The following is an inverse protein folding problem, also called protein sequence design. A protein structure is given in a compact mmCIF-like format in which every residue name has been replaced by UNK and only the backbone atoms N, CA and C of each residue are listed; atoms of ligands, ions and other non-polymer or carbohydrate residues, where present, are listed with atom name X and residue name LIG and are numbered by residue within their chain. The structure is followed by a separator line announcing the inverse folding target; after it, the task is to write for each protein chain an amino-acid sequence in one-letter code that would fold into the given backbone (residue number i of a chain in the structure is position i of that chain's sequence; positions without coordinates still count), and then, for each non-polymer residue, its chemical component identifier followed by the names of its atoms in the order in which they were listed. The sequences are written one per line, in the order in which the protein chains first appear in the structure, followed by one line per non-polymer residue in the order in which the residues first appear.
data_IF_935242870958
#
_entry.id   IF_935242870958
#
_cell.length_a   1.000
_cell.length_b   1.000
_cell.length_c   1.000
_cell.angle_alpha   90.00
_cell.angle_beta   90.00
_cell.angle_gamma   90.00
#
_symmetry.space_group_name_H-M   'P 1'
#
loop_
_entity.id
_entity.type
_entity.pdbx_description
1 polymer ?
#
# COMPACT_ATOMS: atom_id res chain seq x y z
N UNK A 1 -1.03 59.55 -17.28
CA UNK A 1 -1.56 58.52 -17.03
C UNK A 1 -1.72 57.33 -16.53
N UNK A 2 -0.77 56.60 -17.10
CA UNK A 2 -0.21 55.49 -16.86
C UNK A 2 0.21 54.92 -15.94
N UNK A 3 0.52 55.31 -15.05
CA UNK A 3 1.42 55.14 -13.74
C UNK A 3 0.90 54.86 -12.47
N UNK A 4 -0.57 55.01 -12.60
CA UNK A 4 -1.39 55.10 -11.26
C UNK A 4 -1.88 53.22 -11.04
N UNK A 5 -1.71 52.90 -12.63
CA UNK A 5 -2.34 51.58 -12.92
C UNK A 5 -1.62 50.50 -12.38
N UNK A 6 0.17 50.88 -12.69
CA UNK A 6 0.81 49.51 -11.93
C UNK A 6 0.89 49.84 -10.40
N UNK A 7 0.81 50.92 -9.96
CA UNK A 7 1.18 51.23 -8.61
C UNK A 7 -0.14 50.76 -7.99
N UNK A 8 -1.56 50.62 -8.43
CA UNK A 8 -3.09 49.96 -7.58
C UNK A 8 -2.07 48.32 -7.72
N UNK A 9 -2.05 47.72 -9.09
CA UNK A 9 -2.05 46.25 -9.26
C UNK A 9 -0.54 45.38 -8.46
N UNK A 10 0.50 46.18 -8.23
CA UNK A 10 1.50 46.09 -7.54
C UNK A 10 0.82 46.12 -6.22
N UNK A 11 0.50 47.35 -5.85
CA UNK A 11 -0.07 46.87 -3.73
C UNK A 11 -1.27 45.84 -3.87
N UNK A 12 -1.95 45.44 -4.53
CA UNK A 12 -3.03 44.46 -5.09
C UNK A 12 -2.12 43.00 -4.41
N UNK A 13 -1.17 42.70 -5.25
CA UNK A 13 -0.37 41.75 -5.55
C UNK A 13 0.71 41.54 -3.72
N UNK A 14 1.22 42.13 -3.61
CA UNK A 14 1.50 42.70 -1.84
C UNK A 14 0.47 41.95 -0.73
N UNK A 15 -0.56 42.40 -1.28
CA UNK A 15 -1.22 42.20 -0.02
C UNK A 15 -2.11 40.71 -0.16
N UNK A 16 -2.13 40.42 -1.63
CA UNK A 16 -2.03 38.76 -2.02
C UNK A 16 -0.89 37.98 -1.31
N UNK A 17 0.33 38.26 -1.09
CA UNK A 17 1.50 37.03 -0.87
C UNK A 17 1.31 36.97 0.50
N UNK A 18 1.34 38.78 1.55
CA UNK A 18 1.36 39.10 2.86
C UNK A 18 0.39 38.01 3.44
N UNK A 19 -1.14 37.80 2.46
CA UNK A 19 -2.24 36.98 3.30
C UNK A 19 -1.98 35.66 2.95
N UNK A 20 -1.29 35.32 1.62
CA UNK A 20 -0.85 33.63 1.67
C UNK A 20 0.32 33.58 2.88
N UNK A 21 1.41 34.43 2.65
CA UNK A 21 2.28 33.87 3.74
C UNK A 21 1.74 33.79 5.24
N UNK A 22 0.81 34.38 5.58
CA UNK A 22 -0.11 34.16 7.12
C UNK A 22 -1.04 33.03 7.28
N UNK A 23 -1.47 32.67 6.07
CA UNK A 23 -2.57 31.68 6.43
C UNK A 23 -0.91 30.70 6.07
N UNK A 24 -0.40 30.12 5.39
CA UNK A 24 0.77 28.89 5.83
C UNK A 24 1.57 29.30 6.62
N UNK A 25 1.76 29.97 7.72
CA UNK A 25 2.74 29.92 8.68
C UNK A 25 1.47 29.85 9.88
N UNK A 26 0.01 30.21 9.88
CA UNK A 26 -0.75 29.87 10.58
C UNK A 26 -1.05 27.97 10.56
N UNK A 27 -1.12 27.43 9.48
CA UNK A 27 -1.17 25.99 9.01
C UNK A 27 -0.19 25.59 9.59
N UNK A 28 0.95 25.63 9.69
CA UNK A 28 2.69 25.12 10.35
C UNK A 28 2.14 25.31 11.02
N UNK A 29 1.97 26.19 12.20
CA UNK A 29 2.15 26.13 13.47
C UNK A 29 0.72 24.93 13.98
N UNK A 30 -0.24 25.31 13.18
CA UNK A 30 -1.41 24.57 13.61
C UNK A 30 -0.94 22.69 13.31
N UNK A 31 -0.18 22.10 12.31
CA UNK A 31 0.27 21.21 11.72
C UNK A 31 1.68 20.85 13.30
N UNK A 32 2.17 21.51 13.59
CA UNK A 32 3.16 21.66 15.03
C UNK A 32 2.75 21.39 15.95
N UNK A 33 1.09 21.13 16.28
CA UNK A 33 0.66 20.78 17.75
C UNK A 33 0.43 19.15 17.65
N UNK A 34 0.18 19.02 16.68
CA UNK A 34 -0.31 17.64 16.31
C UNK A 34 0.59 16.09 16.07
N UNK A 35 2.02 16.68 16.30
CA UNK A 35 3.15 15.79 16.25
C UNK A 35 3.56 15.18 17.53
N UNK A 36 2.71 14.58 18.19
CA UNK A 36 3.25 13.56 18.84
C UNK A 36 3.93 12.31 18.33
N UNK A 37 4.75 12.38 18.12
CA UNK A 37 5.95 11.74 17.71
C UNK A 37 5.56 10.31 17.57
N UNK A 38 5.42 10.08 15.65
CA UNK A 38 5.30 8.50 15.35
C UNK A 38 6.35 8.30 14.44
N UNK A 39 6.92 8.27 15.15
CA UNK A 39 8.39 7.19 14.86
C UNK A 39 7.60 5.89 14.85
N UNK A 40 6.96 5.99 13.29
CA UNK A 40 6.67 4.76 12.93
C UNK A 40 7.63 3.74 12.70
N UNK A 41 7.90 2.84 13.85
CA UNK A 41 8.85 1.74 13.67
C UNK A 41 7.96 1.06 12.43
N UNK A 42 9.03 0.76 11.28
CA UNK A 42 8.23 -0.22 10.34
C UNK A 42 7.79 -1.44 10.95
N UNK A 43 8.48 -1.81 11.69
CA UNK A 43 7.61 -3.22 12.70
C UNK A 43 6.52 -3.23 13.54
N UNK A 44 5.81 -2.03 13.72
CA UNK A 44 4.53 -1.87 14.06
C UNK A 44 3.38 -2.13 12.76
N UNK A 45 3.66 -1.74 11.71
CA UNK A 45 2.67 -1.82 10.28
C UNK A 45 2.86 -2.92 9.93
N UNK A 46 3.45 -4.27 10.83
CA UNK A 46 3.62 -5.50 10.68
C UNK A 46 2.65 -6.05 11.66
N UNK A 47 2.40 -5.97 12.49
CA UNK A 47 1.68 -5.93 13.92
C UNK A 47 0.80 -5.68 14.06
N UNK A 48 0.04 -4.83 13.20
CA UNK A 48 -1.36 -4.59 13.54
C UNK A 48 -2.12 -5.45 12.14
N UNK A 49 -1.09 -5.87 11.19
CA UNK A 49 -2.12 -6.55 9.92
C UNK A 49 -2.54 -7.92 10.59
N UNK A 50 -1.74 -8.54 11.77
CA UNK A 50 -1.71 -9.83 12.30
C UNK A 50 -2.97 -9.66 13.66
N UNK A 51 -3.77 -8.59 13.67
CA UNK A 51 -4.57 -8.53 14.56
C UNK A 51 -6.16 -8.62 14.08
N UNK A 52 -5.84 -8.66 13.23
CA UNK A 52 -7.20 -7.58 12.12
C UNK A 52 -7.57 -8.95 11.36
N UNK A 53 -7.65 -10.34 11.79
CA UNK A 53 -8.15 -11.92 11.34
C UNK A 53 -9.34 -11.97 11.36
N UNK A 54 -9.60 -11.33 12.34
CA UNK A 54 -11.10 -12.19 13.04
C UNK A 54 -12.08 -11.22 13.00
N UNK A 55 -12.22 -10.31 11.60
CA UNK A 55 -13.44 -9.89 11.08
C UNK A 55 -13.88 -10.40 9.70
N UNK A 56 -14.80 -11.69 9.97
CA UNK A 56 -15.67 -11.85 8.83
C UNK A 56 -16.80 -10.45 8.73
N UNK A 57 -16.46 -9.63 7.83
CA UNK A 57 -17.65 -8.83 7.13
C UNK A 57 -17.25 -8.57 5.64
N UNK A 58 -17.84 -9.19 4.85
CA UNK A 58 -18.20 -9.20 3.72
C UNK A 58 -18.88 -7.64 3.73
N UNK A 59 -18.54 -6.53 3.50
CA UNK A 59 -19.06 -5.24 3.42
C UNK A 59 -19.70 -5.64 2.00
N UNK A 60 -20.93 -5.78 2.07
CA UNK A 60 -22.44 -5.16 1.15
C UNK A 60 -22.17 -4.03 0.87
N UNK A 61 -21.40 -3.56 -0.28
CA UNK A 61 -21.52 -2.40 -0.88
C UNK A 61 -23.23 -2.35 -1.60
N UNK A 62 -23.73 -1.52 -0.73
CA UNK A 62 -25.24 -0.74 -1.25
C UNK A 62 -24.73 0.73 -1.82
N UNK A 63 -24.67 -0.12 -3.71
CA UNK A 63 -24.88 0.72 -4.75
C UNK A 63 -25.11 0.42 -5.66
N UNK A 64 -26.43 0.40 -5.86
CA UNK A 64 -27.21 -0.04 -7.13
C UNK A 64 -27.19 0.36 -8.52
N UNK A 65 -27.13 -0.54 -9.65
CA UNK A 65 -27.33 -0.75 -10.76
C UNK A 65 -27.04 -2.20 -11.27
N UNK A 66 -28.48 -2.98 -12.14
CA UNK A 66 -28.34 -4.46 -11.77
C UNK A 66 -27.38 -4.78 -13.19
N UNK A 67 -26.30 -4.89 -13.06
CA UNK A 67 -25.64 -6.07 -14.15
C UNK A 67 -25.22 -6.90 -13.34
N UNK A 68 -25.41 -8.19 -13.88
CA UNK A 68 -24.79 -9.72 -13.58
C UNK A 68 -23.90 -10.14 -12.87
N UNK A 69 -24.30 -10.04 -11.89
CA UNK A 69 -23.50 -10.12 -10.36
C UNK A 69 -22.50 -11.74 -10.59
N UNK A 70 -22.19 -11.90 -12.02
CA UNK A 70 -21.09 -13.19 -12.42
C UNK A 70 -19.83 -12.96 -11.43
N UNK A 71 -20.14 -13.65 -10.42
CA UNK A 71 -18.91 -13.03 -8.89
C UNK A 71 -17.62 -13.73 -9.67
N UNK A 72 -17.22 -12.74 -9.60
CA UNK A 72 -15.72 -12.73 -10.39
C UNK A 72 -14.91 -13.73 -9.43
N UNK A 73 -14.16 -15.58 -10.00
CA UNK A 73 -14.03 -16.56 -9.11
C UNK A 73 -12.72 -15.39 -8.36
N UNK A 74 -12.53 -15.56 -7.19
CA UNK A 74 -11.13 -15.80 -6.29
C UNK A 74 -10.08 -16.25 -7.05
N UNK A 75 -9.34 -15.34 -7.54
CA UNK A 75 -7.94 -15.37 -8.00
C UNK A 75 -7.29 -16.76 -6.84
N UNK A 76 -6.49 -17.54 -8.35
CA UNK A 76 -5.71 -18.37 -7.34
C UNK A 76 -4.51 -17.82 -6.65
N UNK A 77 -3.80 -18.40 -6.06
CA UNK A 77 -2.71 -17.93 -5.46
C UNK A 77 -1.68 -17.54 -6.88
N UNK A 78 -1.68 -18.79 -6.99
CA UNK A 78 -0.42 -18.55 -8.19
C UNK A 78 -0.38 -17.46 -9.19
N UNK A 79 -1.95 -17.26 -9.49
CA UNK A 79 -2.29 -16.33 -10.25
C UNK A 79 -2.14 -14.50 -9.71
N UNK A 80 -2.35 -14.52 -8.33
CA UNK A 80 -2.15 -13.38 -7.53
C UNK A 80 -0.72 -13.16 -7.14
N UNK A 81 0.27 -14.03 -7.13
CA UNK A 81 1.66 -13.93 -7.05
C UNK A 81 2.17 -13.20 -8.51
N UNK A 82 1.72 -13.86 -9.76
CA UNK A 82 1.76 -13.70 -11.11
C UNK A 82 1.43 -11.96 -10.87
N UNK A 83 0.34 -11.67 -10.50
CA UNK A 83 -0.28 -10.36 -10.69
C UNK A 83 0.82 -9.17 -9.63
N UNK A 84 1.12 -9.72 -8.66
CA UNK A 84 2.20 -8.80 -7.81
C UNK A 84 3.60 -8.64 -8.50
N UNK A 85 3.61 -9.22 -9.26
CA UNK A 85 5.07 -9.55 -10.01
C UNK A 85 4.94 -8.81 -11.41
N UNK A 86 3.79 -8.41 -11.75
CA UNK A 86 3.52 -7.82 -12.81
C UNK A 86 3.76 -5.91 -12.54
N UNK A 87 2.78 -6.04 -11.00
CA UNK A 87 2.54 -4.65 -10.71
C UNK A 87 4.16 -4.44 -10.22
N UNK A 88 4.90 -5.22 -9.70
CA UNK A 88 6.07 -4.46 -9.44
C UNK A 88 7.41 -4.19 -11.00
N UNK A 89 7.27 -5.00 -11.66
CA UNK A 89 7.59 -4.42 -12.83
C UNK A 89 7.19 -3.29 -13.22
N UNK A 90 5.82 -3.29 -12.91
CA UNK A 90 5.25 -1.95 -13.81
C UNK A 90 5.74 -0.19 -13.15
N UNK A 91 6.05 -0.80 -11.41
CA UNK A 91 6.28 0.52 -10.80
C UNK A 91 8.07 0.44 -10.70
N UNK A 92 8.42 -0.84 -11.01
CA UNK A 92 10.27 -0.85 -11.71
C UNK A 92 10.97 0.78 -11.72
N UNK A 93 10.20 1.12 -12.64
CA UNK A 93 11.06 2.32 -13.49
C UNK A 93 10.67 3.99 -12.95
N UNK A 94 9.71 3.61 -11.75
CA UNK A 94 9.48 4.59 -10.85
C UNK A 94 10.23 4.84 -9.80
N UNK A 95 10.97 5.92 -9.56
CA UNK A 95 11.95 6.08 -8.55
C UNK A 95 11.09 7.31 -7.48
N UNK A 96 9.87 7.34 -7.28
CA UNK A 96 8.71 7.68 -6.88
C UNK A 96 8.59 7.69 -5.29
N UNK A 97 8.19 7.95 -4.28
CA UNK A 97 8.09 7.61 -2.99
C UNK A 97 7.39 6.77 -2.98
N UNK A 98 5.66 6.61 -3.73
CA UNK A 98 4.84 5.80 -3.51
C UNK A 98 5.44 4.64 -4.06
N UNK A 99 5.65 4.73 -5.57
CA UNK A 99 6.28 3.22 -5.90
C UNK A 99 7.56 2.24 -4.77
N UNK A 100 8.35 2.97 -4.04
CA UNK A 100 9.06 2.23 -3.03
C UNK A 100 8.06 1.86 -2.07
N UNK A 101 7.44 2.47 -1.44
CA UNK A 101 5.92 2.18 -0.70
C UNK A 101 5.70 0.92 -1.03
N UNK A 102 5.20 0.96 -2.55
CA UNK A 102 4.51 0.00 -3.01
C UNK A 102 4.97 -1.32 -3.28
N UNK A 103 6.58 -0.99 -4.02
CA UNK A 103 7.38 -2.30 -3.79
C UNK A 103 7.68 -2.95 -2.45
N UNK A 104 7.78 -2.41 -1.70
CA UNK A 104 7.75 -3.18 -0.18
C UNK A 104 6.27 -3.67 0.36
N UNK A 105 5.10 -3.57 -0.11
CA UNK A 105 4.04 -3.69 0.40
C UNK A 105 4.17 -5.18 -0.74
N UNK A 106 4.08 -5.01 -2.18
CA UNK A 106 4.18 -6.64 -3.02
C UNK A 106 5.67 -7.65 -2.34
N UNK A 107 6.26 -7.01 -1.74
CA UNK A 107 7.40 -7.59 -1.21
C UNK A 107 6.50 -8.96 -0.31
N UNK A 108 6.10 -8.13 0.51
CA UNK A 108 5.74 -8.91 2.11
C UNK A 108 4.22 -9.23 1.44
N UNK A 109 3.99 -8.98 0.81
CA UNK A 109 2.57 -9.57 0.00
C UNK A 109 3.06 -10.86 -0.32
N UNK A 110 4.01 -11.30 -1.08
CA UNK A 110 4.88 -12.42 -1.69
C UNK A 110 5.21 -12.94 -0.27
N UNK A 111 5.88 -12.82 0.18
CA UNK A 111 6.58 -13.61 1.61
C UNK A 111 5.54 -13.93 1.97
N UNK A 112 4.52 -13.14 2.90
CA UNK A 112 3.39 -13.68 3.36
C UNK A 112 2.34 -14.80 2.78
N UNK A 113 2.23 -14.71 1.49
CA UNK A 113 1.81 -15.67 1.09
C UNK A 113 1.93 -16.81 0.34
N UNK A 114 3.65 -16.79 0.89
CA UNK A 114 4.45 -17.79 1.01
C UNK A 114 4.63 -18.85 2.40
N UNK A 115 4.85 -17.86 3.31
CA UNK A 115 4.79 -18.39 4.59
C UNK A 115 2.99 -19.12 4.73
N UNK A 116 2.10 -18.60 4.37
CA UNK A 116 0.71 -19.49 4.51
C UNK A 116 0.71 -20.65 4.07
N UNK A 117 1.57 -20.48 2.61
CA UNK A 117 1.55 -22.21 2.18
C UNK A 117 2.40 -23.32 3.02
N UNK A 118 3.40 -22.59 3.59
CA UNK A 118 4.56 -23.62 4.31
C UNK A 118 3.73 -24.34 5.38
N UNK A 119 2.88 -22.74 5.94
CA UNK A 119 2.02 -23.84 7.53
C UNK A 119 1.12 -24.58 7.20
N UNK A 120 0.67 -24.66 5.89
CA UNK A 120 0.35 -25.79 5.33
C UNK A 120 0.51 -27.24 5.10
N UNK A 121 1.95 -27.00 5.45
CA UNK A 121 3.01 -28.10 4.67
C UNK A 121 2.85 -29.23 5.78
N UNK A 122 2.96 -30.63 5.12
CA UNK A 122 3.38 -31.97 6.27
C UNK A 122 5.12 -31.45 6.04
N UNK A 123 5.63 -31.75 7.35
CA UNK A 123 6.67 -32.11 7.95
C UNK A 123 7.03 -33.53 7.41
N UNK A 124 8.33 -32.90 6.74
CA UNK A 124 8.75 -34.16 6.10
C UNK A 124 10.24 -34.24 6.35
N UNK A 125 10.77 -35.52 6.71
CA UNK A 125 12.15 -35.96 6.57
C UNK A 125 12.69 -35.44 5.46
N UNK A 126 13.98 -35.13 5.35
CA UNK A 126 15.03 -35.50 4.49
C UNK A 126 15.11 -36.35 4.12
N UNK A 127 14.80 -38.14 4.95
CA UNK A 127 14.45 -39.52 4.42
C UNK A 127 13.31 -40.04 3.62
N UNK A 128 12.58 -39.08 3.86
CA UNK A 128 10.98 -39.19 3.05
C UNK A 128 11.12 -39.30 1.39
N UNK A 129 12.23 -38.13 0.70
CA UNK A 129 12.54 -38.15 -0.66
C UNK A 129 13.13 -39.13 -0.38
N UNK A 130 13.91 -40.05 0.02
CA UNK A 130 15.02 -40.73 -0.58
C UNK A 130 14.45 -42.18 -0.87
N UNK A 131 13.15 -42.72 0.06
CA UNK A 131 12.76 -43.83 0.02
C UNK A 131 11.95 -44.26 -1.32
N UNK A 132 11.69 -43.30 -2.16
CA UNK A 132 10.64 -43.71 -3.08
C UNK A 132 11.56 -43.85 -4.38
N UNK A 133 12.99 -43.76 -4.22
CA UNK A 133 13.83 -44.08 -5.15
C UNK A 133 14.26 -45.87 -4.77
N UNK A 134 14.05 -46.42 -3.75
CA UNK A 134 14.46 -47.59 -3.67
C UNK A 134 13.26 -48.49 -3.96
N UNK A 135 12.14 -48.23 -3.53
CA UNK A 135 11.12 -49.01 -3.80
C UNK A 135 10.85 -49.51 -5.79
N UNK A 136 11.26 -48.81 -6.34
CA UNK A 136 11.19 -48.86 -7.75
C UNK A 136 12.28 -50.34 -8.31
N UNK A 137 13.02 -50.66 -7.34
CA UNK A 137 13.88 -51.77 -7.69
C UNK A 137 14.02 -53.22 -6.82
N UNK A 138 12.98 -53.41 -6.69
CA UNK A 138 11.96 -55.29 -6.05
C UNK A 138 11.13 -55.29 -6.81
#
# INVERSE_FOLDING_TARGET
MAKLTLAVLKKGFEAVTRTLKKRRDALTAKLSMDGAGNDVDEQAVLHEFETASDVKNCGKIEGGDDEDDSAIPKPSRRQALEAASVLRGYVADRDDAFSRQFEAILAGFGRQTRLEEAKGMRDTQVTDYFTRIAAEKL
#
